data_IF_462454470541
#
_entry.id   IF_462454470541
#
_cell.length_a   1.000
_cell.length_b   1.000
_cell.length_c   1.000
_cell.angle_alpha   90.00
_cell.angle_beta   90.00
_cell.angle_gamma   90.00
#
_symmetry.space_group_name_H-M   'P 1'
#
loop_
_entity.id
_entity.type
_entity.pdbx_description
1 polymer ?
#
# COMPACT_ATOMS: atom_id res chain seq x y z
N UNK A 1 7.10 10.09 25.70
CA UNK A 1 5.70 9.34 25.11
C UNK A 1 5.12 8.85 25.99
N UNK A 2 3.86 9.05 25.35
CA UNK A 2 2.76 8.01 25.85
C UNK A 2 1.71 7.10 25.55
N UNK A 3 2.01 5.48 26.25
CA UNK A 3 1.58 4.43 25.35
C UNK A 3 -0.04 4.20 26.32
N UNK A 4 -0.73 4.07 25.43
CA UNK A 4 -2.04 3.70 25.88
C UNK A 4 -2.46 1.81 24.49
N UNK A 5 -3.09 1.49 26.08
CA UNK A 5 -3.47 -0.04 25.77
C UNK A 5 -5.15 0.46 25.61
N UNK A 6 -5.34 -0.59 24.16
CA UNK A 6 -7.16 -0.23 23.97
C UNK A 6 -7.27 -1.80 23.64
N UNK A 7 -8.80 -1.76 24.30
CA UNK A 7 -9.46 -3.81 23.54
C UNK A 7 -10.34 -3.24 22.70
N UNK A 8 -9.93 -4.23 21.29
CA UNK A 8 -11.42 -3.56 20.16
C UNK A 8 -12.34 -5.11 20.14
N UNK A 9 -13.36 -4.56 20.55
CA UNK A 9 -14.74 -5.20 20.02
C UNK A 9 -14.68 -5.67 18.11
N UNK A 10 -15.17 -6.53 17.84
CA UNK A 10 -15.84 -7.78 18.72
C UNK A 10 -14.81 -8.62 19.56
N UNK A 11 -13.74 -9.21 19.02
CA UNK A 11 -12.84 -9.92 18.89
C UNK A 11 -12.14 -9.67 20.21
N UNK A 12 -12.00 -8.87 20.95
CA UNK A 12 -11.14 -8.23 21.96
C UNK A 12 -9.56 -8.54 21.51
N UNK A 13 -9.46 -8.12 20.23
CA UNK A 13 -8.19 -7.64 19.87
C UNK A 13 -7.30 -6.48 20.61
N UNK A 14 -5.82 -6.63 20.74
CA UNK A 14 -5.36 -5.33 21.76
C UNK A 14 -4.70 -4.48 20.85
N UNK A 15 -4.90 -3.29 20.83
CA UNK A 15 -4.05 -2.22 19.96
C UNK A 15 -3.33 -1.18 21.32
N UNK A 16 -1.93 -1.27 20.76
CA UNK A 16 -1.10 -0.29 21.63
C UNK A 16 -0.72 0.49 21.14
N UNK A 17 -0.91 2.00 21.09
CA UNK A 17 -0.75 3.05 20.99
C UNK A 17 0.27 3.81 21.40
N UNK A 18 1.46 4.48 20.24
CA UNK A 18 2.56 4.89 21.01
C UNK A 18 2.40 5.94 20.60
N UNK A 19 2.40 7.41 21.48
CA UNK A 19 1.99 8.46 21.09
C UNK A 19 3.41 9.56 21.19
N UNK A 20 3.91 10.32 20.28
CA UNK A 20 4.86 11.31 21.03
C UNK A 20 3.97 12.24 21.11
N UNK A 21 4.96 12.96 22.63
CA UNK A 21 4.56 14.29 23.15
C UNK A 21 4.50 15.33 22.18
N UNK A 22 3.81 16.28 22.49
CA UNK A 22 4.02 17.47 21.88
C UNK A 22 5.11 18.73 22.15
N UNK A 23 5.44 19.46 21.47
CA UNK A 23 5.80 20.86 21.88
C UNK A 23 5.48 21.90 21.10
N UNK A 24 5.40 22.86 21.96
CA UNK A 24 4.70 24.18 21.94
C UNK A 24 6.08 25.01 20.24
N UNK A 25 7.99 24.64 20.19
CA UNK A 25 8.23 24.46 20.05
C UNK A 25 8.57 23.93 18.33
N UNK A 26 7.74 22.79 18.17
CA UNK A 26 7.17 22.07 16.92
C UNK A 26 6.48 21.86 16.38
N UNK A 27 5.60 22.97 16.13
CA UNK A 27 4.25 23.13 15.99
C UNK A 27 3.80 22.06 14.57
N UNK A 28 4.56 22.16 14.00
CA UNK A 28 4.66 21.17 12.60
C UNK A 28 4.39 19.82 13.08
N UNK A 29 4.68 19.35 13.94
CA UNK A 29 4.68 18.25 14.52
C UNK A 29 3.96 17.58 15.41
N UNK A 30 2.95 18.69 15.98
CA UNK A 30 1.26 18.68 16.61
C UNK A 30 0.48 17.41 15.78
N UNK A 31 0.39 17.72 14.71
CA UNK A 31 -0.28 16.33 14.13
C UNK A 31 0.49 15.46 13.19
N UNK A 32 0.76 14.23 13.71
CA UNK A 32 1.47 13.35 12.54
C UNK A 32 0.83 12.33 12.00
N UNK A 33 1.84 11.63 10.60
CA UNK A 33 1.26 10.65 10.11
C UNK A 33 1.35 9.40 11.34
N UNK A 34 0.20 8.54 11.38
CA UNK A 34 -0.15 7.28 11.65
C UNK A 34 0.86 6.01 10.56
N UNK A 35 0.91 5.08 11.77
CA UNK A 35 1.62 3.38 11.81
C UNK A 35 1.00 2.64 12.33
N UNK A 36 0.24 2.03 12.17
CA UNK A 36 -0.72 0.90 11.80
C UNK A 36 0.50 -0.49 11.82
N UNK A 37 1.13 -1.28 12.86
CA UNK A 37 2.10 -2.39 12.79
C UNK A 37 1.38 -3.70 12.86
N UNK A 38 1.21 -4.31 11.76
CA UNK A 38 0.31 -5.74 12.21
C UNK A 38 1.24 -6.79 11.83
N UNK A 39 2.00 -7.60 13.19
CA UNK A 39 3.14 -8.95 13.01
C UNK A 39 2.59 -9.31 12.21
N UNK A 40 3.46 -10.28 12.06
CA UNK A 40 3.10 -11.82 11.16
C UNK A 40 3.42 -12.96 12.60
N UNK A 41 3.36 -14.08 11.99
CA UNK A 41 2.88 -15.68 12.97
C UNK A 41 2.06 -16.22 12.40
N UNK A 42 1.75 -16.28 11.20
CA UNK A 42 0.56 -17.51 10.70
C UNK A 42 -0.72 -17.37 11.27
N UNK A 43 -0.90 -16.16 11.64
CA UNK A 43 -2.63 -16.50 12.36
C UNK A 43 -2.23 -17.24 13.68
N UNK A 44 -1.23 -17.42 14.01
CA UNK A 44 -0.96 -19.33 14.98
C UNK A 44 -0.56 -17.97 16.36
N UNK A 45 -0.26 -16.70 16.28
CA UNK A 45 0.49 -15.85 16.80
C UNK A 45 0.99 -14.29 16.60
N UNK A 46 1.22 -13.33 17.27
CA UNK A 46 1.89 -12.19 16.45
C UNK A 46 3.51 -12.00 17.20
N UNK A 47 4.05 -11.97 16.05
CA UNK A 47 5.60 -11.45 16.68
C UNK A 47 6.12 -10.44 16.86
N UNK A 48 6.51 -10.98 18.22
CA UNK A 48 7.03 -9.55 18.92
C UNK A 48 8.17 -8.56 18.30
N UNK A 49 9.26 -9.72 17.14
CA UNK A 49 9.66 -8.97 16.55
C UNK A 49 9.24 -7.97 15.41
N UNK A 50 8.10 -8.11 15.43
CA UNK A 50 7.49 -7.19 14.24
C UNK A 50 6.44 -6.30 14.54
N UNK A 51 6.60 -6.57 15.71
CA UNK A 51 5.46 -5.47 16.71
C UNK A 51 6.18 -4.58 17.32
N UNK A 52 6.50 -4.15 18.45
CA UNK A 52 7.39 -3.07 18.83
C UNK A 52 8.04 -2.26 18.51
N UNK A 53 9.24 -3.29 18.05
CA UNK A 53 10.25 -2.50 17.69
C UNK A 53 10.36 -2.07 16.43
N UNK A 54 9.31 -2.33 15.30
CA UNK A 54 8.79 -1.97 14.40
C UNK A 54 8.20 -0.51 14.14
N UNK A 55 7.10 -0.52 15.54
CA UNK A 55 7.15 0.97 15.85
C UNK A 55 7.65 1.90 16.08
N UNK A 56 8.79 1.74 17.16
CA UNK A 56 9.51 2.69 17.65
C UNK A 56 10.61 3.14 16.53
N UNK A 57 10.70 1.94 15.15
CA UNK A 57 11.55 2.93 14.22
C UNK A 57 10.56 3.60 13.58
N UNK A 58 9.22 3.37 13.49
CA UNK A 58 8.88 4.69 12.53
C UNK A 58 8.55 5.75 13.31
N UNK A 59 8.18 5.64 14.97
CA UNK A 59 8.05 6.72 15.70
C UNK A 59 9.56 7.85 15.21
N UNK A 60 10.80 7.45 15.14
CA UNK A 60 12.02 7.65 15.14
C UNK A 60 11.99 8.45 13.61
N UNK A 61 10.96 8.37 12.99
CA UNK A 61 10.78 9.15 11.93
C UNK A 61 9.77 9.87 11.72
N UNK A 62 8.85 10.01 12.94
CA UNK A 62 7.73 11.10 12.77
C UNK A 62 6.30 10.88 13.07
N UNK A 63 6.45 9.15 12.90
CA UNK A 63 5.18 8.93 13.04
C UNK A 63 4.25 8.76 14.56
N UNK A 64 3.45 8.56 14.85
CA UNK A 64 2.64 7.87 15.78
C UNK A 64 2.40 6.61 15.32
N UNK A 65 2.60 5.69 16.45
CA UNK A 65 2.66 4.23 15.67
C UNK A 65 1.76 3.76 16.74
N UNK A 66 1.12 2.41 16.41
CA UNK A 66 -0.30 1.66 16.79
C UNK A 66 0.30 0.21 16.39
N UNK A 67 0.06 -1.00 17.41
CA UNK A 67 0.90 -2.30 17.28
C UNK A 67 -0.74 -3.12 17.84
N UNK A 68 -1.12 -3.63 16.38
CA UNK A 68 -2.38 -4.43 16.67
C UNK A 68 -2.04 -5.99 16.68
N UNK A 69 -2.39 -6.32 17.85
CA UNK A 69 -2.31 -8.01 18.66
C UNK A 69 -3.51 -8.15 17.81
N UNK A 70 -3.87 -9.04 16.95
CA UNK A 70 -5.16 -9.29 16.04
C UNK A 70 -5.74 -10.82 16.67
N UNK A 71 -6.35 -11.63 16.41
CA UNK A 71 -7.20 -12.58 17.03
C UNK A 71 -5.91 -13.68 15.96
N UNK A 72 -5.27 -14.18 16.89
CA UNK A 72 -3.77 -15.46 16.49
C UNK A 72 -4.34 -16.63 17.18
N UNK A 73 -5.00 -17.59 16.77
CA UNK A 73 -4.89 -18.86 17.08
C UNK A 73 -5.02 -19.64 16.04
N UNK A 74 -4.44 -21.05 15.95
CA UNK A 74 -4.18 -22.68 14.88
C UNK A 74 -5.98 -22.61 14.77
N UNK A 75 -6.99 -22.29 15.21
CA UNK A 75 -8.22 -22.90 14.64
C UNK A 75 -8.93 -21.38 14.62
N UNK A 76 -8.69 -20.70 14.73
CA UNK A 76 -9.62 -19.28 14.43
C UNK A 76 -9.74 -19.25 13.21
N UNK A 77 -10.84 -18.64 12.53
CA UNK A 77 -10.38 -18.01 10.92
C UNK A 77 -9.92 -16.96 10.57
N UNK A 78 -9.42 -16.69 9.66
CA UNK A 78 -8.43 -15.73 9.29
C UNK A 78 -9.50 -14.25 9.21
N UNK A 79 -10.73 -14.07 9.02
CA UNK A 79 -11.35 -13.67 8.78
C UNK A 79 -11.76 -12.50 10.17
N UNK A 80 -11.89 -13.30 11.57
CA UNK A 80 -11.57 -12.55 12.71
C UNK A 80 -10.11 -11.23 12.67
N UNK A 81 -9.40 -12.06 12.51
CA UNK A 81 -8.17 -11.24 12.00
C UNK A 81 -8.70 -10.15 11.10
N UNK A 82 -9.26 -9.93 10.08
CA UNK A 82 -9.36 -9.03 9.17
C UNK A 82 -10.25 -8.22 9.74
N UNK A 83 -11.77 -8.94 10.32
CA UNK A 83 -12.60 -7.38 11.46
C UNK A 83 -11.28 -7.03 12.65
N UNK A 84 -10.79 -7.86 13.46
CA UNK A 84 -9.62 -6.91 14.17
C UNK A 84 -8.77 -5.55 13.55
N UNK A 85 -8.72 -5.97 12.22
CA UNK A 85 -7.71 -5.00 11.54
C UNK A 85 -8.50 -4.13 11.11
N UNK A 86 -10.07 -3.88 11.06
CA UNK A 86 -10.91 -3.03 10.35
C UNK A 86 -11.28 -2.38 11.67
N UNK A 87 -11.89 -2.98 12.76
CA UNK A 87 -11.90 -1.81 14.08
C UNK A 87 -10.88 -1.62 14.59
N UNK A 88 -9.76 -1.38 14.05
CA UNK A 88 -7.98 -0.66 14.62
C UNK A 88 -8.30 0.47 13.83
N UNK A 89 -8.39 0.54 12.08
CA UNK A 89 -8.69 1.39 11.30
C UNK A 89 -9.95 2.28 11.65
N UNK A 90 -10.78 1.79 12.27
CA UNK A 90 -12.32 2.66 12.78
C UNK A 90 -11.49 3.61 14.03
N UNK A 91 -11.02 2.84 15.19
CA UNK A 91 -10.77 3.17 15.72
C UNK A 91 -9.80 4.67 16.03
N UNK A 92 -8.97 4.32 15.08
CA UNK A 92 -7.63 5.07 14.72
C UNK A 92 -8.62 6.51 13.64
N UNK A 93 -9.40 6.32 13.03
CA UNK A 93 -10.28 7.52 12.01
C UNK A 93 -11.37 8.13 13.75
N UNK A 94 -12.29 7.55 13.98
CA UNK A 94 -12.72 7.63 15.10
C UNK A 94 -11.62 8.94 16.54
N UNK A 95 -10.92 8.08 16.91
CA UNK A 95 -10.26 9.20 17.52
C UNK A 95 -9.16 10.19 17.23
N UNK A 96 -8.63 10.10 16.01
CA UNK A 96 -7.88 11.01 15.27
C UNK A 96 -7.08 12.43 16.13
N UNK A 97 -8.29 13.41 16.19
CA UNK A 97 -8.05 13.99 17.32
C UNK A 97 -7.08 14.16 18.59
N UNK A 98 -7.71 13.00 19.54
CA UNK A 98 -7.01 12.45 20.98
C UNK A 98 -5.75 11.92 20.15
N UNK A 99 -5.67 11.11 19.36
CA UNK A 99 -3.89 10.22 19.32
C UNK A 99 -3.35 11.46 18.61
N UNK A 100 -3.80 12.42 18.14
CA UNK A 100 -2.71 13.62 17.40
C UNK A 100 -2.17 13.48 15.84
N UNK A 101 -3.24 12.21 15.39
CA UNK A 101 -3.21 11.85 14.17
C UNK A 101 -4.19 12.68 12.82
N UNK A 102 -2.94 12.44 11.24
CA UNK A 102 -4.15 13.13 10.75
C UNK A 102 -4.65 11.83 9.96
N UNK A 103 -6.05 11.39 9.96
CA UNK A 103 -6.83 10.50 9.68
C UNK A 103 -6.94 10.16 8.06
N UNK A 104 -6.03 11.38 7.12
CA UNK A 104 -6.05 11.19 5.74
C UNK A 104 -5.04 10.33 5.30
N UNK A 105 -3.90 10.12 6.35
CA UNK A 105 -2.41 9.83 6.67
C UNK A 105 -2.23 8.15 7.76
N UNK A 106 -2.86 7.52 7.45
CA UNK A 106 -2.84 6.63 8.12
C UNK A 106 -1.97 5.25 7.19
N UNK A 107 -0.60 4.50 7.35
CA UNK A 107 -0.25 3.92 6.78
C UNK A 107 -0.43 2.23 7.51
N UNK A 108 -0.50 1.17 6.94
CA UNK A 108 -0.21 0.08 7.94
C UNK A 108 0.66 -1.07 6.63
N UNK A 109 1.56 -1.33 8.23
CA UNK A 109 2.75 -1.93 7.98
C UNK A 109 2.52 -3.54 8.20
N UNK A 110 2.53 -4.27 7.53
CA UNK A 110 2.59 -5.51 8.19
C UNK A 110 3.39 -6.74 7.08
N UNK A 111 3.86 -7.80 8.05
CA UNK A 111 4.81 -8.99 7.53
C UNK A 111 4.26 -10.29 7.88
N UNK A 112 4.62 -10.71 6.66
CA UNK A 112 4.18 -12.36 6.37
C UNK A 112 2.59 -12.47 6.49
N UNK A 113 1.60 -13.43 7.68
CA UNK A 113 0.97 -13.24 7.86
C UNK A 113 -0.11 -11.80 8.24
N UNK A 114 0.45 -11.15 8.73
CA UNK A 114 0.62 -9.81 9.04
C UNK A 114 0.19 -8.62 8.09
N UNK A 115 1.32 -9.15 7.02
CA UNK A 115 0.93 -8.63 5.27
C UNK A 115 0.28 -9.03 4.41
N UNK A 116 -0.56 -10.61 4.84
CA UNK A 116 -1.74 -10.71 3.89
C UNK A 116 -3.02 -9.91 5.22
N UNK A 117 -2.54 -9.51 6.33
CA UNK A 117 -4.03 -9.03 6.65
C UNK A 117 -3.95 -7.24 6.02
N UNK A 118 -2.21 -6.96 5.73
CA UNK A 118 -2.39 -5.76 5.45
C UNK A 118 -3.51 -5.65 4.52
N UNK A 119 -2.61 -6.72 3.33
CA UNK A 119 -2.93 -6.84 1.68
C UNK A 119 -4.80 -6.45 1.90
N UNK A 120 -5.14 -7.69 3.29
CA UNK A 120 -6.62 -7.78 2.72
C UNK A 120 -7.46 -6.42 3.26
N UNK A 121 -6.98 -5.90 4.32
CA UNK A 121 -7.56 -4.23 4.15
C UNK A 121 -7.61 -3.53 3.48
N UNK A 122 -6.50 -3.48 2.49
CA UNK A 122 -6.96 -2.56 1.10
C UNK A 122 -7.12 -3.27 0.01
N UNK A 123 -8.03 -4.39 0.18
CA UNK A 123 -8.07 -4.44 -1.28
C UNK A 123 -9.62 -5.21 -0.82
N UNK A 124 -9.85 -6.20 0.56
CA UNK A 124 -11.24 -6.22 0.96
C UNK A 124 -12.43 -5.40 1.49
N UNK A 125 -11.52 -4.31 2.33
CA UNK A 125 -12.37 -3.30 2.47
C UNK A 125 -12.94 -2.68 1.89
N UNK A 126 -14.35 -1.89 2.48
CA UNK A 126 -14.66 -0.89 1.59
C UNK A 126 -13.65 0.87 2.14
N UNK A 127 -13.38 1.49 0.71
CA UNK A 127 -12.41 2.26 0.62
C UNK A 127 -12.34 3.04 1.51
N UNK A 128 -13.56 4.00 2.44
CA UNK A 128 -13.80 4.57 3.44
C UNK A 128 -13.26 4.24 4.70
N UNK A 129 -13.15 2.54 5.14
CA UNK A 129 -11.85 2.27 5.96
C UNK A 129 -10.35 1.05 5.44
N UNK A 130 -10.47 1.81 4.22
CA UNK A 130 -8.98 1.00 3.52
C UNK A 130 -7.70 2.14 4.55
N UNK A 131 -6.49 1.27 4.96
CA UNK A 131 -5.30 2.51 4.94
C UNK A 131 -5.19 3.30 3.48
N UNK A 132 -4.29 4.41 4.13
CA UNK A 132 -4.26 5.41 3.04
C UNK A 132 -2.80 4.93 2.40
N UNK A 133 -2.25 4.19 3.13
CA UNK A 133 -1.15 3.37 1.94
C UNK A 133 -0.86 2.08 2.98
N UNK A 134 -0.19 1.42 1.96
CA UNK A 134 0.33 -0.10 2.52
C UNK A 134 1.93 -0.30 2.68
N UNK A 135 2.27 -0.78 3.82
CA UNK A 135 3.95 -1.14 4.05
C UNK A 135 3.35 -3.04 3.73
N UNK A 136 3.91 -3.68 2.83
CA UNK A 136 3.82 -5.31 2.77
C UNK A 136 5.42 -5.59 3.03
N UNK A 137 6.22 -6.33 4.13
CA UNK A 137 6.61 -7.17 3.92
C UNK A 137 6.86 -8.58 3.96
N UNK A 138 7.81 -9.16 2.79
CA UNK A 138 7.36 -10.57 2.59
C UNK A 138 5.97 -10.99 2.88
N UNK A 139 5.20 -10.41 2.56
CA UNK A 139 4.03 -10.84 2.95
C UNK A 139 3.40 -11.88 2.04
N UNK A 140 2.43 -12.96 2.46
CA UNK A 140 1.67 -13.80 2.04
C UNK A 140 0.54 -14.10 1.42
N UNK A 141 0.24 -12.90 -0.17
CA UNK A 141 -0.54 -13.04 -0.60
C UNK A 141 -1.32 -13.80 -1.12
N UNK A 142 -0.56 -14.71 -1.78
CA UNK A 142 -1.16 -16.08 -2.62
C UNK A 142 -1.75 -16.72 -1.69
N UNK A 143 -3.61 -16.85 -1.98
CA UNK A 143 -4.42 -18.02 -1.00
C UNK A 143 -3.62 -19.73 -1.20
N UNK A 144 -2.77 -20.28 -2.32
CA UNK A 144 -2.19 -21.51 -2.14
C UNK A 144 -1.29 -21.19 -1.05
N UNK A 145 -0.67 -20.13 -0.59
CA UNK A 145 0.28 -20.06 0.90
C UNK A 145 -0.54 -20.55 2.24
N UNK A 146 -1.66 -20.82 1.71
CA UNK A 146 -2.60 -21.11 2.77
C UNK A 146 -2.86 -22.06 3.38
N UNK A 147 -3.37 -23.36 2.22
CA UNK A 147 -3.58 -24.87 1.49
C UNK A 147 -3.17 -25.61 2.96
N UNK A 148 -1.69 -25.27 2.86
CA UNK A 148 -0.69 -26.18 3.65
C UNK A 148 -1.46 -26.09 4.95
N UNK A 149 -1.90 -24.61 5.43
CA UNK A 149 -2.53 -24.53 7.07
C UNK A 149 -3.97 -25.42 6.88
N UNK A 150 -4.30 -25.60 5.86
CA UNK A 150 -5.72 -26.27 6.22
C UNK A 150 -6.88 -25.25 5.77
N UNK A 151 -6.46 -23.70 5.26
CA UNK A 151 -7.18 -23.01 5.01
C UNK A 151 -7.24 -22.19 3.54
N UNK A 152 -8.83 -21.69 3.19
CA UNK A 152 -8.77 -21.47 1.57
C UNK A 152 -9.22 -19.79 1.82
N UNK A 153 -7.80 -19.23 1.50
CA UNK A 153 -8.09 -17.63 1.47
C UNK A 153 -7.82 -17.24 -0.72
N UNK A 154 -8.30 -16.41 -0.63
CA UNK A 154 -8.22 -15.94 -1.93
C UNK A 154 -6.96 -15.73 -2.52
N UNK A 155 -6.31 -15.72 -3.82
CA UNK A 155 -5.50 -14.59 -4.34
C UNK A 155 -5.94 -13.21 -4.13
N UNK A 156 -4.90 -12.19 -3.11
CA UNK A 156 -5.34 -11.33 -2.88
C UNK A 156 -4.70 -9.89 -3.81
N UNK A 157 -3.90 -10.65 -5.28
CA UNK A 157 -3.65 -9.91 -5.92
C UNK A 157 -4.71 -9.64 -7.04
N UNK A 158 -5.46 -10.83 -7.15
CA UNK A 158 -6.82 -10.58 -8.10
C UNK A 158 -8.03 -10.14 -7.23
N UNK A 159 -7.68 -9.36 -6.07
CA UNK A 159 -8.80 -8.34 -5.39
C UNK A 159 -8.16 -6.89 -5.37
N UNK A 160 -7.10 -6.82 -6.51
CA UNK A 160 -6.53 -5.39 -6.24
C UNK A 160 -7.89 -4.35 -7.16
N UNK A 161 -7.88 -3.53 -7.07
CA UNK A 161 -9.09 -2.55 -7.86
C UNK A 161 -8.58 -1.18 -7.72
N UNK A 162 -9.15 -0.18 -8.34
CA UNK A 162 -8.50 1.09 -8.47
C UNK A 162 -8.98 1.75 -6.88
N UNK A 163 -9.29 1.19 -6.02
CA UNK A 163 -9.62 2.14 -4.27
C UNK A 163 -8.17 1.18 -3.74
N UNK A 164 -7.68 0.62 -4.33
CA UNK A 164 -6.68 -0.18 -3.61
C UNK A 164 -5.18 0.80 -3.07
N UNK A 165 -4.46 1.43 -1.97
CA UNK A 165 -3.78 2.28 -1.81
C UNK A 165 -3.01 2.17 -2.34
N UNK A 166 -1.66 2.98 -1.97
CA UNK A 166 -0.60 2.73 -2.82
C UNK A 166 0.55 2.28 -1.98
N UNK A 167 1.49 1.13 -2.43
CA UNK A 167 1.60 -0.01 -1.95
C UNK A 167 2.98 0.13 -1.97
N UNK A 168 3.75 0.22 -0.87
CA UNK A 168 5.23 -0.12 -0.42
C UNK A 168 5.58 -1.68 -0.54
N UNK A 169 6.27 -2.47 -0.72
CA UNK A 169 6.63 -3.93 -1.13
C UNK A 169 8.06 -3.99 -0.95
N UNK A 170 8.47 -5.30 0.12
CA UNK A 170 9.74 -5.97 -0.34
C UNK A 170 9.64 -7.23 0.26
N UNK A 171 10.66 -7.92 -0.23
CA UNK A 171 10.71 -9.33 0.04
C UNK A 171 11.92 -9.65 -0.03
N UNK A 172 12.23 -10.82 0.25
CA UNK A 172 13.80 -11.51 0.17
C UNK A 172 13.64 -12.49 -0.48
N UNK A 173 14.96 -12.72 -1.69
CA UNK A 173 14.63 -14.12 -2.41
C UNK A 173 15.33 -15.20 -2.26
N UNK A 174 15.67 -15.36 -0.68
CA UNK A 174 16.52 -16.47 0.19
C UNK A 174 15.37 -16.27 0.91
N UNK A 175 14.30 -15.59 1.13
CA UNK A 175 12.96 -16.59 1.87
C UNK A 175 12.87 -17.68 1.25
N UNK A 176 12.96 -18.91 2.11
CA UNK A 176 12.42 -20.66 1.96
C UNK A 176 10.68 -20.73 2.36
N UNK A 177 10.39 -19.46 3.11
CA UNK A 177 8.68 -19.93 3.89
C UNK A 177 7.58 -19.42 2.71
N UNK A 178 7.93 -18.03 2.56
CA UNK A 178 6.97 -16.96 1.64
C UNK A 178 7.84 -16.68 0.42
N UNK A 179 7.23 -17.63 -0.77
CA UNK A 179 8.25 -17.41 -1.74
C UNK A 179 8.03 -15.77 -2.31
N UNK A 180 9.03 -15.54 -3.22
CA UNK A 180 8.80 -13.57 -3.52
C UNK A 180 7.98 -13.52 -4.77
N UNK A 181 7.57 -14.89 -5.25
CA UNK A 181 6.37 -14.53 -6.35
C UNK A 181 5.17 -14.17 -5.75
N UNK A 182 4.72 -14.09 -4.60
CA UNK A 182 4.08 -12.73 -3.82
C UNK A 182 4.16 -11.63 -3.96
N UNK A 183 5.10 -10.92 -3.86
CA UNK A 183 5.70 -9.58 -4.09
C UNK A 183 5.51 -9.39 -5.68
N UNK A 184 5.76 -9.96 -6.61
CA UNK A 184 6.04 -9.64 -7.79
C UNK A 184 4.32 -10.40 -8.54
N UNK A 185 3.97 -10.61 -8.37
CA UNK A 185 2.05 -10.62 -8.50
C UNK A 185 1.47 -9.78 -8.03
N UNK A 186 1.44 -9.20 -6.87
CA UNK A 186 0.89 -8.21 -6.38
C UNK A 186 1.32 -6.80 -6.74
N UNK A 187 2.39 -6.47 -6.93
CA UNK A 187 2.74 -5.45 -7.74
C UNK A 187 2.53 -5.56 -9.15
N UNK A 188 2.28 -6.75 -9.83
CA UNK A 188 2.14 -6.33 -11.37
C UNK A 188 0.59 -6.14 -11.15
N UNK A 189 -0.31 -6.67 -9.99
CA UNK A 189 -1.47 -6.11 -10.23
C UNK A 189 -1.92 -4.79 -9.68
N UNK A 190 -1.03 -4.11 -9.15
CA UNK A 190 -1.10 -2.67 -8.88
C UNK A 190 -0.83 -2.01 -10.32
N UNK A 191 0.25 -2.46 -10.66
CA UNK A 191 0.47 -1.59 -11.99
C UNK A 191 -0.41 -1.85 -13.21
N UNK A 192 -1.37 -3.17 -13.03
CA UNK A 192 -2.89 -3.29 -14.13
C UNK A 192 -3.55 -2.18 -13.51
N UNK A 193 -3.83 -1.91 -12.45
CA UNK A 193 -4.82 -0.96 -12.05
C UNK A 193 -3.84 0.60 -11.66
N UNK A 194 -2.72 0.77 -12.34
CA UNK A 194 -1.94 2.07 -12.23
C UNK A 194 -2.40 2.40 -10.70
N UNK A 195 -2.36 2.01 -9.34
CA UNK A 195 -2.29 2.38 -8.45
C UNK A 195 -0.52 2.57 -8.26
N UNK A 196 0.26 3.66 -7.66
CA UNK A 196 1.49 3.77 -7.36
C UNK A 196 2.25 2.82 -6.40
N UNK A 197 3.15 2.27 -6.77
CA UNK A 197 3.73 1.32 -5.72
C UNK A 197 5.43 1.22 -5.90
N UNK A 198 6.17 0.54 -5.20
CA UNK A 198 7.87 0.85 -5.22
C UNK A 198 7.71 -0.69 -4.51
N UNK A 199 8.84 -1.79 -5.06
CA UNK A 199 8.72 -2.81 -5.04
C UNK A 199 10.31 -3.03 -5.25
N UNK A 200 10.73 -3.40 -3.52
CA UNK A 200 12.10 -3.84 -3.20
C UNK A 200 12.50 -4.91 -3.12
N UNK A 201 13.42 -5.99 -4.24
CA UNK A 201 13.60 -7.30 -4.11
C UNK A 201 15.68 -7.01 -3.40
N UNK A 202 15.45 -8.01 -2.48
CA UNK A 202 16.55 -8.16 -2.00
C UNK A 202 17.16 -9.93 -2.19
N UNK A 203 18.33 -9.99 -3.00
CA UNK A 203 18.98 -11.43 -2.84
C UNK A 203 19.00 -12.34 -1.73
N UNK A 204 18.93 -11.80 -0.58
CA UNK A 204 19.42 -12.36 0.54
C UNK A 204 18.43 -12.38 1.35
N UNK A 205 18.17 -13.12 2.90
CA UNK A 205 17.82 -12.45 3.93
C UNK A 205 16.19 -13.77 4.27
N UNK A 206 16.51 -14.16 5.02
CA UNK A 206 15.53 -15.08 5.93
C UNK A 206 14.32 -14.98 5.95
N UNK A 207 13.58 -15.68 5.65
CA UNK A 207 11.81 -15.18 6.80
C UNK A 207 11.77 -14.57 7.98
N UNK A 208 10.94 -13.60 8.17
CA UNK A 208 10.61 -13.30 9.63
C UNK A 208 11.82 -12.03 9.95
N UNK A 209 12.41 -11.87 8.81
CA UNK A 209 13.79 -10.61 8.57
C UNK A 209 13.17 -9.43 9.79
N UNK A 210 12.36 -9.41 9.44
CA UNK A 210 11.75 -8.18 10.60
C UNK A 210 12.56 -6.41 9.93
N UNK A 211 12.92 -5.75 10.86
CA UNK A 211 14.16 -4.70 10.81
C UNK A 211 15.22 -4.80 10.41
N UNK A 212 15.68 -6.29 10.08
CA UNK A 212 16.99 -6.81 9.68
C UNK A 212 17.99 -6.48 10.19
N UNK A 213 17.90 -6.20 11.36
CA UNK A 213 18.84 -5.69 12.60
C UNK A 213 19.19 -6.76 13.91
N UNK A 214 20.36 -6.59 14.62
CA UNK A 214 20.65 -7.43 15.41
C UNK A 214 19.53 -7.20 16.54
N UNK A 215 18.82 -6.25 16.62
CA UNK A 215 17.42 -6.06 17.57
C UNK A 215 16.30 -6.78 17.20
N UNK A 216 15.97 -7.23 16.48
CA UNK A 216 15.28 -7.97 16.09
C UNK A 216 15.45 -9.48 15.50
N UNK A 217 16.81 -10.07 15.13
CA UNK A 217 17.34 -10.72 14.65
C UNK A 217 16.67 -12.35 16.07
N UNK A 218 16.55 -11.72 17.14
CA UNK A 218 16.56 -13.05 17.58
C UNK A 218 18.15 -13.84 17.99
N UNK A 219 17.97 -14.85 18.28
CA UNK A 219 20.08 -15.88 18.12
C UNK A 219 20.14 -15.97 16.39
N UNK A 220 19.40 -15.50 15.55
CA UNK A 220 19.92 -15.87 14.21
C UNK A 220 20.48 -14.80 13.65
N UNK A 221 21.92 -14.82 13.21
CA UNK A 221 22.43 -14.33 12.70
C UNK A 221 21.74 -13.51 11.02
N UNK A 222 21.48 -14.71 10.36
CA UNK A 222 20.78 -14.96 9.24
C UNK A 222 19.85 -13.86 9.17
N UNK A 223 19.34 -13.48 10.07
CA UNK A 223 18.40 -12.36 10.05
C UNK A 223 18.69 -10.57 10.58
N UNK A 224 20.37 -10.77 10.71
CA UNK A 224 20.85 -9.51 10.53
C UNK A 224 21.41 -9.20 8.72
N UNK A 225 20.94 -8.98 8.05
CA UNK A 225 21.05 -7.75 6.90
C UNK A 225 21.33 -6.57 6.49
N UNK A 226 22.11 -6.10 6.58
CA UNK A 226 22.03 -4.23 6.23
C UNK A 226 21.77 -3.93 5.21
N UNK A 227 21.71 -4.55 4.13
CA UNK A 227 20.89 -4.06 2.89
C UNK A 227 19.72 -4.26 2.55
N UNK A 228 19.26 -5.30 3.62
CA UNK A 228 17.58 -5.62 3.43
C UNK A 228 17.19 -4.09 4.40
N UNK A 229 17.71 -4.16 5.77
CA UNK A 229 17.43 -2.90 6.78
C UNK A 229 17.29 -1.80 5.89
N UNK A 230 17.51 -1.43 4.65
CA UNK A 230 17.30 -0.36 3.82
C UNK A 230 15.62 -0.07 3.43
N UNK A 231 15.48 -1.55 4.00
CA UNK A 231 13.59 -1.08 3.50
C UNK A 231 12.72 -0.45 4.30
N UNK A 232 13.34 0.00 5.51
CA UNK A 232 12.62 0.78 6.70
C UNK A 232 12.89 2.36 6.16
N UNK A 233 13.88 3.00 5.79
CA UNK A 233 13.79 4.34 5.50
C UNK A 233 13.35 4.42 3.92
N UNK A 234 13.78 3.44 2.66
CA UNK A 234 12.93 3.66 1.56
C UNK A 234 11.25 3.83 2.16
N UNK A 235 10.56 2.95 2.58
CA UNK A 235 9.40 2.92 2.96
C UNK A 235 9.01 4.46 3.33
N UNK A 236 9.83 4.27 4.30
CA UNK A 236 9.15 6.51 4.93
C UNK A 236 9.63 7.24 3.97
N UNK A 237 10.85 7.34 2.95
CA UNK A 237 10.76 8.21 1.96
C UNK A 237 9.37 7.70 0.92
N UNK A 238 9.01 7.15 0.49
CA UNK A 238 8.16 6.77 0.11
C UNK A 238 6.64 6.99 0.26
N UNK A 239 6.31 7.29 1.80
CA UNK A 239 5.22 7.37 2.39
C UNK A 239 5.32 9.32 2.07
N UNK A 240 6.74 9.60 2.59
CA UNK A 240 7.45 11.07 2.99
C UNK A 240 7.02 12.11 1.38
N UNK A 241 6.86 11.19 0.04
CA UNK A 241 6.33 11.50 -1.44
C UNK A 241 4.98 11.45 -1.04
N UNK A 242 4.37 10.43 -1.02
CA UNK A 242 2.99 10.43 -0.90
C UNK A 242 1.96 11.72 -0.29
N UNK A 243 2.53 12.26 1.05
CA UNK A 243 2.25 12.82 1.85
C UNK A 243 2.66 14.39 1.88
N UNK A 244 4.18 14.64 1.92
CA UNK A 244 4.95 15.59 2.26
C UNK A 244 5.73 15.13 3.79
N UNK A 245 6.42 15.62 4.06
CA UNK A 245 6.77 15.39 5.48
C UNK A 245 6.59 16.60 6.94
N UNK A 246 5.81 16.00 7.28
CA UNK A 246 5.28 16.67 8.93
C UNK A 246 4.94 18.37 8.13
N UNK A 247 4.15 18.70 6.90
CA UNK A 247 3.94 19.95 6.21
C UNK A 247 5.15 21.10 6.11
N UNK A 248 6.51 20.23 6.07
CA UNK A 248 7.68 20.97 6.16
C UNK A 248 7.84 20.66 4.61
N UNK A 249 7.41 19.70 4.27
CA UNK A 249 7.47 19.52 2.91
C UNK A 249 6.01 19.28 1.95
N UNK A 250 6.26 19.65 0.70
CA UNK A 250 4.99 18.96 -0.20
C UNK A 250 5.16 17.76 -0.62
N UNK A 251 3.96 16.77 -0.72
CA UNK A 251 4.04 15.40 -1.53
C UNK A 251 4.87 15.82 -2.89
N UNK A 252 5.39 14.73 -3.39
CA UNK A 252 5.79 14.77 -4.51
C UNK A 252 4.65 15.30 -5.90
N UNK A 253 4.90 15.76 -6.63
CA UNK A 253 3.83 16.42 -7.93
C UNK A 253 3.66 15.30 -8.57
N UNK A 254 4.76 14.49 -8.85
CA UNK A 254 4.23 13.74 -9.94
C UNK A 254 3.60 12.38 -9.39
N UNK A 255 3.80 11.38 -7.80
CA UNK A 255 3.04 11.06 -7.68
C UNK A 255 1.46 11.31 -7.02
N UNK A 256 1.95 12.35 -6.89
CA UNK A 256 0.47 13.11 -6.86
C UNK A 256 -0.29 13.80 -7.90
N UNK A 257 0.03 13.76 -8.80
CA UNK A 257 -0.47 13.78 -9.99
C UNK A 257 -1.11 12.34 -10.50
N UNK A 258 -0.33 11.33 -9.94
CA UNK A 258 -0.99 9.49 -10.46
C UNK A 258 -2.02 9.34 -9.98
N UNK A 259 -2.09 9.96 -8.23
CA UNK A 259 -3.11 9.89 -7.59
C UNK A 259 -4.32 11.07 -7.61
N UNK A 260 -4.16 11.60 -8.18
CA UNK A 260 -5.25 12.92 -8.17
C UNK A 260 -6.16 12.21 -9.03
N UNK A 261 -7.93 12.28 -9.02
CA UNK A 261 -8.85 12.26 -9.70
C UNK A 261 -9.34 13.52 -10.94
N UNK A 262 -7.90 13.52 -11.54
CA UNK A 262 -8.42 15.00 -12.25
C UNK A 262 -9.30 14.77 -13.58
N UNK A 263 -9.56 16.11 -14.36
CA UNK A 263 -10.49 15.80 -15.93
C UNK A 263 -9.42 14.74 -16.43
N UNK A 264 -10.03 14.17 -16.82
CA UNK A 264 -9.54 13.12 -17.93
C UNK A 264 -8.76 13.67 -19.36
N UNK A 265 -7.42 13.08 -19.31
CA UNK A 265 -6.72 13.72 -20.28
C UNK A 265 -6.00 12.72 -21.34
N UNK A 266 -5.44 13.24 -22.10
CA UNK A 266 -4.46 12.34 -23.18
C UNK A 266 -3.00 11.94 -22.04
N UNK A 267 -2.79 12.46 -21.44
CA UNK A 267 -1.39 12.32 -20.34
C UNK A 267 -1.69 11.02 -19.19
N UNK A 268 -3.07 10.52 -18.89
CA UNK A 268 -3.35 9.74 -18.33
C UNK A 268 -3.29 8.15 -18.80
N UNK A 269 -2.84 7.63 -18.21
CA UNK A 269 -2.45 5.59 -18.49
C UNK A 269 -4.40 5.52 -19.38
N UNK A 270 -3.91 4.99 -21.24
CA UNK A 270 -5.05 4.24 -21.46
C UNK A 270 -5.80 3.46 -21.00
N UNK A 271 -5.50 2.83 -20.16
CA UNK A 271 -6.59 1.87 -19.31
C UNK A 271 -7.47 2.52 -18.32
N UNK A 272 -7.00 3.87 -17.52
CA UNK A 272 -7.61 5.10 -16.89
C UNK A 272 -8.98 5.18 -17.99
N UNK A 273 -8.94 5.57 -19.25
CA UNK A 273 -9.35 6.17 -20.20
C UNK A 273 -10.12 5.38 -20.95
N UNK A 274 -9.81 3.94 -20.53
CA UNK A 274 -10.90 2.35 -21.20
C UNK A 274 -12.04 2.28 -20.13
N UNK A 275 -11.54 3.04 -18.68
CA UNK A 275 -12.64 2.60 -17.77
C UNK A 275 -13.68 3.37 -17.70
N UNK A 276 -13.64 4.54 -18.22
CA UNK A 276 -14.89 5.23 -18.67
C UNK A 276 -15.21 5.30 -19.71
N UNK A 277 -16.81 4.98 -20.30
CA UNK A 277 -17.41 4.66 -21.23
C UNK A 277 -17.42 5.79 -22.72
N UNK A 278 -17.53 6.72 -21.72
CA UNK A 278 -17.72 8.30 -22.62
C UNK A 278 -16.12 8.39 -23.48
N UNK A 279 -15.10 7.97 -22.24
CA UNK A 279 -13.62 8.31 -23.16
C UNK A 279 -13.72 7.41 -24.21
N UNK A 280 -13.70 6.39 -23.63
CA UNK A 280 -13.34 5.04 -24.28
C UNK A 280 -14.28 5.38 -26.16
N UNK A 281 -15.40 5.46 -26.30
CA UNK A 281 -16.27 6.20 -27.21
C UNK A 281 -15.75 6.63 -27.59
N UNK A 282 -15.40 8.12 -27.67
CA UNK A 282 -14.99 8.94 -27.99
C UNK A 282 -13.77 9.09 -28.51
N UNK A 283 -12.34 7.86 -27.82
CA UNK A 283 -11.83 7.34 -28.45
C UNK A 283 -11.84 7.04 -29.60
N UNK A 284 -12.71 6.01 -29.56
CA UNK A 284 -12.66 4.86 -30.20
C UNK A 284 -13.35 5.51 -31.94
N UNK A 285 -14.39 6.88 -31.78
CA UNK A 285 -14.88 7.45 -32.54
C UNK A 285 -13.92 8.51 -32.94
N UNK A 286 -12.49 8.42 -32.47
CA UNK A 286 -11.70 9.81 -33.35
C UNK A 286 -10.48 8.59 -33.84
N UNK A 287 -9.92 7.59 -33.13
CA UNK A 287 -8.51 7.07 -33.66
C UNK A 287 -9.58 5.87 -33.91
N UNK A 288 -10.45 5.20 -34.12
CA UNK A 288 -10.92 4.15 -35.38
C UNK A 288 -10.61 2.71 -34.99
N UNK A 289 -9.77 2.03 -35.99
CA UNK A 289 -8.79 0.74 -35.55
C UNK A 289 -7.59 1.03 -34.95
N UNK A 290 -6.82 2.39 -34.10
CA UNK A 290 -5.98 2.79 -33.72
C UNK A 290 -6.18 2.15 -32.46
N UNK A 291 -7.53 2.55 -31.98
CA UNK A 291 -7.67 2.58 -30.32
C UNK A 291 -8.03 1.24 -29.90
N UNK A 292 -8.72 0.28 -30.98
CA UNK A 292 -8.81 -1.29 -31.04
C UNK A 292 -7.19 -1.87 -30.84
N UNK A 293 -6.17 -1.34 -31.12
CA UNK A 293 -4.97 -2.22 -31.65
C UNK A 293 -3.91 -1.51 -30.17
N UNK A 294 -4.71 -0.32 -29.68
CA UNK A 294 -3.81 0.28 -28.49
C UNK A 294 -4.50 -1.05 -26.99
N UNK A 295 -5.97 -0.78 -26.77
CA UNK A 295 -6.48 -1.64 -26.08
C UNK A 295 -6.23 -2.94 -26.10
N UNK A 296 -6.22 -3.46 -27.22
CA UNK A 296 -5.47 -5.13 -27.28
C UNK A 296 -4.23 -5.48 -26.66
N UNK A 297 -3.41 -4.66 -26.58
CA UNK A 297 -2.01 -4.32 -26.05
C UNK A 297 -2.29 -4.34 -24.97
N UNK A 298 -1.81 -5.32 -23.66
CA UNK A 298 -1.44 -4.97 -22.42
C UNK A 298 -0.45 -4.12 -22.54
N UNK A 299 0.79 -3.81 -22.70
CA UNK A 299 1.80 -2.75 -22.59
C UNK A 299 1.45 -1.81 -23.17
N UNK A 300 0.58 -1.31 -23.67
CA UNK A 300 0.34 -0.21 -24.40
C UNK A 300 -0.89 0.53 -23.16
N UNK A 301 -1.71 -0.57 -22.34
CA UNK A 301 -1.96 -0.30 -21.36
C UNK A 301 -1.70 1.12 -20.69
N UNK A 302 -0.64 0.54 -20.01
CA UNK A 302 0.26 1.43 -18.87
C UNK A 302 0.61 3.17 -19.31
N UNK A 303 0.21 3.17 -20.55
CA UNK A 303 1.26 4.51 -21.23
C UNK A 303 0.11 5.19 -21.42
N UNK A 304 0.64 6.44 -21.46
CA UNK A 304 -0.52 7.81 -22.08
C UNK A 304 -0.47 7.87 -23.67
N UNK A 305 -1.61 8.40 -23.72
CA UNK A 305 -1.77 8.24 -25.25
C UNK A 305 -1.21 9.31 -26.42
N UNK A 306 -0.77 10.43 -25.07
CA UNK A 306 0.31 11.18 -25.61
C UNK A 306 1.37 10.66 -26.07
N UNK A 307 2.21 9.59 -25.29
CA UNK A 307 3.09 9.18 -25.39
C UNK A 307 3.43 8.31 -26.55
N UNK A 308 2.16 7.45 -26.41
CA UNK A 308 1.87 6.53 -27.43
C UNK A 308 2.22 7.17 -29.27
N UNK A 309 1.25 8.33 -29.23
CA UNK A 309 1.48 9.30 -30.18
C UNK A 309 2.59 9.72 -30.46
N UNK A 310 3.81 9.88 -30.01
CA UNK A 310 4.90 10.30 -29.95
C UNK A 310 5.77 9.57 -30.87
N UNK A 311 5.60 7.62 -30.77
CA UNK A 311 6.14 6.63 -30.87
C UNK A 311 5.72 6.20 -32.36
N UNK A 312 4.75 6.57 -32.75
CA UNK A 312 3.61 6.35 -33.85
C UNK A 312 3.97 6.90 -35.42
N UNK A 313 4.91 6.41 -36.34
CA UNK A 313 5.25 6.86 -37.50
C UNK A 313 3.97 8.13 -38.10
N UNK A 314 2.47 7.37 -37.87
CA UNK A 314 1.36 8.52 -38.08
C UNK A 314 0.87 9.54 -37.02
N UNK A 315 1.90 9.96 -36.45
CA UNK A 315 1.31 11.01 -35.39
C UNK A 315 0.45 11.60 -35.57
N UNK A 316 -0.35 11.78 -34.89
CA UNK A 316 -1.47 12.98 -34.86
C UNK A 316 -1.11 14.06 -34.58
N UNK A 317 -1.55 15.23 -35.41
CA UNK A 317 -1.23 16.54 -35.19
C UNK A 317 -1.60 16.62 -34.02
N UNK A 318 -0.62 17.98 -33.45
CA UNK A 318 -0.43 18.21 -32.16
C UNK A 318 -1.67 19.07 -31.77
N UNK A 319 -2.59 19.23 -32.92
CA UNK A 319 -3.63 20.69 -32.84
C UNK A 319 -4.20 19.84 -32.33
N UNK A 320 -4.57 18.34 -32.99
CA UNK A 320 -5.69 17.27 -33.02
C UNK A 320 -5.45 16.77 -31.67
N UNK A 321 -4.45 16.54 -31.14
CA UNK A 321 -4.35 15.87 -29.39
C UNK A 321 -4.88 17.32 -28.88
N UNK A 322 -4.74 18.22 -28.19
CA UNK A 322 -5.11 19.71 -27.68
C UNK A 322 -6.37 19.75 -27.62
N UNK A 323 -7.28 19.32 -29.25
CA UNK A 323 -8.04 19.38 -29.51
C UNK A 323 -9.04 17.90 -28.73
N UNK A 324 -8.56 16.57 -28.96
CA UNK A 324 -9.16 15.93 -28.24
C UNK A 324 -9.41 15.59 -26.82
N UNK A 325 -7.88 15.87 -26.10
CA UNK A 325 -7.63 16.59 -24.95
C UNK A 325 -8.87 17.33 -24.20
N UNK A 326 -8.81 18.65 -24.91
CA UNK A 326 -10.00 19.83 -24.41
C UNK A 326 -11.30 19.19 -24.07
N UNK A 327 -11.75 17.96 -25.27
CA UNK A 327 -12.93 17.08 -25.22
C UNK A 327 -12.82 15.77 -24.02
N UNK A 328 -11.65 15.40 -23.85
CA UNK A 328 -11.57 14.32 -22.64
C UNK A 328 -11.65 15.34 -21.26
N UNK A 329 -11.32 16.33 -21.07
CA UNK A 329 -11.79 17.54 -19.85
C UNK A 329 -13.16 17.81 -19.58
N UNK A 330 -14.05 18.05 -20.82
CA UNK A 330 -15.49 17.76 -20.14
C UNK A 330 -16.27 16.43 -19.56
N UNK A 331 -15.50 14.84 -19.73
CA UNK A 331 -16.20 14.01 -19.27
C UNK A 331 -16.41 14.23 -18.21
N UNK A 332 -17.45 13.74 -17.33
CA UNK A 332 -17.51 13.42 -15.81
C UNK A 332 -16.23 12.16 -15.60
N UNK A 333 -15.68 12.76 -14.17
CA UNK A 333 -14.79 11.60 -13.69
C UNK A 333 -15.87 11.22 -12.56
N UNK A 334 -16.62 9.92 -12.57
CA UNK A 334 -17.55 8.88 -11.60
C UNK A 334 -16.23 8.82 -10.29
#
# INVERSE_FOLDING_TARGET
>A
VKIITVTLAPNQAVLTCYLQDQSPKMPNAAIRPAMLVVPGGGYQYCSDREGEPVALAYMAQGFNAFVLRYTADATTPIDKALQDGAAAMDYLRANAAELEIDPQQIAAVGFSAGGHLVASLGTLLPKAQRPNALVLGYAATLGAMWTVAGRQEPDLHALVDDDTPPTFLFATQGDALVPVKNSLVFADALADHSIPFALHLFPTGAHGISLATACTSGPEASRVNPATAQWLPMSVDFLQKLWGCLGVTAPDTELAAQLAAGPLSLDMPVRRLMKNPQASALLQAVLGDMWQAIVSNPLSQGISLREISGFLQAALPESALNQLDAQLAQIPVE
#
